data_IF_839715185799
#
_entry.id   IF_839715185799
#
_cell.length_a   1.000
_cell.length_b   1.000
_cell.length_c   1.000
_cell.angle_alpha   90.00
_cell.angle_beta   90.00
_cell.angle_gamma   90.00
#
_symmetry.space_group_name_H-M   'P 1'
#
loop_
_entity.id
_entity.type
_entity.pdbx_description
1 polymer ?
#
# COMPACT_ATOMS: atom_id res chain seq x y z
N UNK A 1 7.73 23.87 -43.88
CA UNK A 1 9.00 22.77 -43.70
C UNK A 1 10.10 23.70 -42.99
N UNK A 2 10.19 25.15 -43.87
CA UNK A 2 11.51 25.83 -43.33
C UNK A 2 11.53 26.19 -41.64
N UNK A 3 10.63 26.89 -41.86
CA UNK A 3 10.25 26.97 -40.01
C UNK A 3 10.25 25.98 -38.95
N UNK A 4 10.00 24.78 -39.57
CA UNK A 4 9.99 24.14 -37.94
C UNK A 4 11.44 23.35 -38.05
N UNK A 5 12.39 23.17 -39.09
CA UNK A 5 13.29 22.82 -38.88
C UNK A 5 14.59 23.49 -38.66
N UNK A 6 14.25 25.12 -38.80
CA UNK A 6 15.29 26.32 -38.50
C UNK A 6 15.22 25.72 -36.49
N UNK A 7 13.85 25.94 -36.21
CA UNK A 7 12.86 25.85 -34.58
C UNK A 7 14.08 24.64 -34.23
N UNK A 8 13.65 23.29 -34.65
CA UNK A 8 14.77 22.22 -34.47
C UNK A 8 16.18 22.21 -34.51
N UNK A 9 16.88 22.98 -35.26
CA UNK A 9 17.83 23.41 -35.32
C UNK A 9 18.46 24.29 -34.38
N UNK A 10 17.61 25.08 -33.71
CA UNK A 10 17.87 26.52 -32.42
C UNK A 10 18.15 25.48 -31.27
N UNK A 11 16.98 24.35 -31.41
CA UNK A 11 16.87 24.21 -29.71
C UNK A 11 17.89 22.90 -29.86
N UNK A 12 18.25 21.59 -30.88
CA UNK A 12 19.64 21.39 -30.56
C UNK A 12 20.62 22.27 -30.21
N UNK A 13 20.67 23.78 -30.38
CA UNK A 13 22.59 23.77 -30.67
C UNK A 13 22.00 24.19 -28.78
N UNK A 14 20.93 24.54 -28.77
CA UNK A 14 20.55 25.23 -26.87
C UNK A 14 20.96 24.10 -26.13
N UNK A 15 20.52 22.80 -26.73
CA UNK A 15 21.20 21.68 -25.77
C UNK A 15 22.62 21.31 -25.89
N UNK A 16 22.86 21.29 -26.85
CA UNK A 16 24.50 20.96 -27.28
C UNK A 16 25.15 21.86 -26.49
N UNK A 17 25.00 23.55 -26.74
CA UNK A 17 25.61 24.49 -25.80
C UNK A 17 25.70 24.13 -24.29
N UNK A 18 24.87 23.45 -23.75
CA UNK A 18 24.16 23.56 -22.05
C UNK A 18 25.26 22.26 -22.26
N UNK A 19 25.52 20.90 -22.84
CA UNK A 19 26.12 19.97 -22.83
C UNK A 19 27.62 20.05 -22.98
N UNK A 20 28.14 20.69 -23.66
CA UNK A 20 29.66 21.25 -23.92
C UNK A 20 29.66 22.18 -22.55
N UNK A 21 28.94 23.00 -21.89
CA UNK A 21 29.18 23.81 -20.63
C UNK A 21 29.78 22.89 -19.86
N UNK A 22 28.57 21.68 -19.39
CA UNK A 22 28.59 21.02 -18.73
C UNK A 22 30.36 19.90 -18.67
N UNK A 23 30.56 19.82 -19.50
CA UNK A 23 31.74 18.98 -19.94
C UNK A 23 32.95 19.93 -19.86
N UNK A 24 32.76 21.41 -19.81
CA UNK A 24 33.90 22.08 -19.48
C UNK A 24 34.26 22.35 -17.95
N UNK A 25 33.24 22.22 -17.36
CA UNK A 25 33.62 22.76 -16.07
C UNK A 25 33.57 21.00 -15.44
N UNK A 26 33.56 20.17 -16.20
CA UNK A 26 33.94 18.53 -15.18
C UNK A 26 32.77 18.20 -14.82
N UNK A 27 31.44 18.48 -14.82
CA UNK A 27 30.40 17.83 -14.96
C UNK A 27 30.01 16.43 -15.03
N UNK A 28 29.53 15.85 -14.12
CA UNK A 28 29.00 14.46 -15.13
C UNK A 28 27.61 14.79 -15.14
N UNK A 29 26.67 14.56 -16.20
CA UNK A 29 25.69 13.97 -16.18
C UNK A 29 25.30 13.20 -17.70
N UNK A 30 23.84 13.62 -17.26
CA UNK A 30 22.54 12.02 -18.33
C UNK A 30 22.17 12.80 -19.52
N UNK A 31 21.47 12.29 -20.33
CA UNK A 31 20.47 12.72 -20.84
C UNK A 31 19.27 13.10 -20.27
N UNK A 32 18.72 12.71 -19.89
CA UNK A 32 17.20 12.89 -18.56
C UNK A 32 18.06 14.44 -17.93
N UNK A 33 19.05 14.71 -17.53
CA UNK A 33 19.41 15.66 -16.55
C UNK A 33 19.64 16.81 -17.72
N UNK A 34 19.75 16.23 -19.07
CA UNK A 34 20.15 17.69 -20.23
C UNK A 34 18.61 18.08 -20.56
N UNK A 35 18.02 16.68 -20.79
CA UNK A 35 16.38 17.08 -21.23
C UNK A 35 15.50 17.99 -20.45
N UNK A 36 16.30 18.25 -19.21
CA UNK A 36 15.20 19.01 -18.26
C UNK A 36 15.57 20.23 -17.82
N UNK A 37 17.20 20.31 -18.07
CA UNK A 37 17.66 21.88 -18.24
C UNK A 37 17.29 23.08 -18.70
N UNK A 38 16.13 23.39 -19.55
CA UNK A 38 14.82 23.80 -20.23
C UNK A 38 13.75 24.25 -19.42
N UNK A 39 13.47 23.28 -18.67
CA UNK A 39 12.43 22.57 -17.77
C UNK A 39 11.65 24.22 -16.78
N UNK A 40 12.64 24.81 -16.82
CA UNK A 40 13.25 25.16 -15.26
C UNK A 40 12.87 26.75 -15.19
N UNK A 41 12.38 27.30 -16.94
CA UNK A 41 11.31 28.68 -16.46
C UNK A 41 9.43 28.47 -16.61
N UNK A 42 9.36 27.29 -15.61
CA UNK A 42 8.18 27.51 -14.96
C UNK A 42 8.23 27.95 -13.48
N UNK A 43 8.00 29.14 -13.23
CA UNK A 43 7.60 29.76 -11.93
C UNK A 43 8.43 29.13 -10.62
N UNK A 44 9.65 29.52 -10.31
CA UNK A 44 10.25 29.16 -9.63
C UNK A 44 9.33 29.38 -7.96
N UNK A 45 9.12 27.91 -7.39
CA UNK A 45 8.18 28.25 -6.19
C UNK A 45 9.92 28.43 -5.32
N UNK A 46 9.72 28.85 -4.51
CA UNK A 46 11.13 29.03 -3.13
C UNK A 46 11.63 27.21 -3.42
N UNK A 47 12.73 26.91 -3.79
CA UNK A 47 13.37 25.92 -3.89
C UNK A 47 13.40 25.61 -1.85
N UNK A 48 13.15 24.42 -1.04
CA UNK A 48 13.42 24.26 -0.09
C UNK A 48 15.15 23.24 -0.09
N UNK A 49 16.07 23.74 0.05
CA UNK A 49 17.03 23.56 -0.04
C UNK A 49 17.64 22.75 0.33
N UNK A 50 17.32 21.24 0.48
CA UNK A 50 17.49 19.99 1.63
C UNK A 50 18.73 19.80 1.86
N UNK A 51 19.04 20.07 2.74
CA UNK A 51 20.41 20.12 3.07
C UNK A 51 20.61 18.61 3.41
N UNK A 52 20.10 17.59 4.30
CA UNK A 52 19.63 16.52 4.95
C UNK A 52 19.05 15.53 4.40
N UNK A 53 19.51 14.36 4.76
CA UNK A 53 18.60 13.10 4.68
C UNK A 53 17.45 13.24 5.33
N UNK A 54 17.19 13.41 6.61
CA UNK A 54 16.21 14.08 7.69
C UNK A 54 15.47 14.73 7.07
N UNK A 55 16.17 15.79 6.81
CA UNK A 55 15.21 17.44 6.09
C UNK A 55 14.80 16.50 4.70
N UNK A 56 15.10 15.90 3.47
CA UNK A 56 14.41 15.07 2.93
C UNK A 56 13.03 14.41 2.88
N UNK A 57 13.01 13.78 3.60
CA UNK A 57 12.18 13.00 4.42
C UNK A 57 11.20 13.48 5.00
N UNK A 58 11.03 14.74 5.49
CA UNK A 58 10.21 15.66 5.81
C UNK A 58 9.67 16.41 5.18
N UNK A 59 10.59 16.84 3.73
CA UNK A 59 9.83 17.33 2.97
C UNK A 59 8.62 16.30 1.71
N UNK A 60 9.40 14.99 1.89
CA UNK A 60 8.53 14.01 0.96
C UNK A 60 7.42 13.94 2.41
N UNK A 61 7.37 13.92 3.49
CA UNK A 61 6.43 13.56 4.60
C UNK A 61 5.35 14.72 3.98
N UNK A 62 5.55 15.93 4.14
CA UNK A 62 4.82 17.13 4.20
C UNK A 62 4.37 16.79 2.62
N UNK A 63 4.87 16.83 1.26
CA UNK A 63 4.41 16.66 -0.06
C UNK A 63 3.27 15.32 -0.05
N UNK A 64 3.58 14.31 0.46
CA UNK A 64 2.59 13.62 0.83
C UNK A 64 1.02 13.57 1.47
N UNK A 65 1.50 14.42 2.55
CA UNK A 65 0.55 14.78 3.47
C UNK A 65 -0.65 15.63 2.71
N UNK A 66 -0.06 16.50 1.93
CA UNK A 66 -0.46 17.28 1.51
C UNK A 66 -1.36 17.03 0.02
N UNK A 67 -0.44 16.29 -0.59
CA UNK A 67 -1.11 15.47 -1.50
C UNK A 67 -2.84 14.71 -1.70
N UNK A 68 -3.45 15.70 -2.69
CA UNK A 68 -4.87 15.02 -3.04
C UNK A 68 -5.12 14.15 -3.77
N UNK A 69 -6.13 13.27 -3.32
CA UNK A 69 -6.75 12.37 -4.60
C UNK A 69 -8.20 12.76 -4.72
N UNK A 70 -8.73 12.25 -6.21
CA UNK A 70 -9.86 12.65 -6.34
C UNK A 70 -10.63 11.04 -6.28
N UNK A 71 -11.36 10.97 -5.34
CA UNK A 71 -12.10 9.68 -5.66
C UNK A 71 -13.66 10.10 -5.43
N UNK A 72 -14.79 8.82 -6.34
CA UNK A 72 -16.04 9.64 -6.46
C UNK A 72 -16.33 11.01 -6.89
N UNK A 73 -15.93 11.64 -7.27
CA UNK A 73 -15.83 12.80 -7.87
C UNK A 73 -15.80 14.03 -6.02
N UNK A 74 -15.10 13.72 -5.16
CA UNK A 74 -14.72 13.63 -4.40
C UNK A 74 -12.91 13.77 -3.70
N UNK A 75 -12.66 15.68 -3.64
CA UNK A 75 -11.18 15.61 -2.96
C UNK A 75 -10.63 14.53 -1.39
N UNK A 76 -9.76 13.48 -1.50
CA UNK A 76 -9.87 13.33 -0.23
C UNK A 76 -8.21 13.58 -0.15
N UNK A 77 -7.86 13.27 1.24
CA UNK A 77 -6.74 13.31 1.88
C UNK A 77 -6.00 11.89 1.53
N UNK A 78 -4.34 12.06 1.04
CA UNK A 78 -3.66 10.44 0.72
C UNK A 78 -2.50 10.37 2.00
N UNK A 79 -3.09 10.42 3.31
CA UNK A 79 -1.65 10.36 4.51
C UNK A 79 -1.28 9.16 4.69
N UNK A 80 -1.67 8.11 4.01
CA UNK A 80 -0.75 6.67 3.97
C UNK A 80 0.52 7.05 3.44
N UNK A 81 0.91 6.99 2.59
CA UNK A 81 1.88 7.22 2.51
C UNK A 81 3.05 8.14 3.18
N UNK A 82 2.79 9.36 3.51
CA UNK A 82 3.02 10.51 4.42
C UNK A 82 3.74 9.70 5.98
N UNK A 83 2.46 8.80 6.03
CA UNK A 83 2.89 7.82 7.60
C UNK A 83 4.02 6.71 7.45
N UNK A 84 4.35 6.61 5.99
CA UNK A 84 5.42 5.52 5.69
C UNK A 84 6.91 6.42 5.89
N UNK A 85 6.90 7.94 5.56
CA UNK A 85 8.29 8.75 5.86
C UNK A 85 8.15 8.99 7.53
N UNK A 86 7.31 8.99 7.91
CA UNK A 86 7.36 9.54 9.46
C UNK A 86 8.07 8.23 10.13
N UNK A 87 7.30 6.86 9.85
CA UNK A 87 8.13 5.17 10.92
C UNK A 87 9.36 5.46 10.21
N UNK A 88 9.63 5.60 8.92
CA UNK A 88 11.10 5.39 8.01
C UNK A 88 12.17 6.33 8.82
N UNK A 89 12.10 7.79 9.24
CA UNK A 89 12.47 8.23 10.02
C UNK A 89 12.68 7.83 11.49
N UNK A 90 11.75 7.50 11.94
CA UNK A 90 12.02 6.95 13.41
C UNK A 90 12.67 5.85 13.92
N UNK A 91 12.81 5.23 12.57
CA UNK A 91 13.63 3.67 12.57
C UNK A 91 15.36 4.03 12.45
N UNK A 92 15.72 5.50 11.31
CA UNK A 92 16.81 5.66 11.41
C UNK A 92 17.20 6.30 12.40
N UNK A 93 16.42 7.13 12.63
CA UNK A 93 16.91 7.77 14.41
C UNK A 93 17.27 6.83 15.42
N UNK A 94 16.29 5.89 15.78
CA UNK A 94 16.96 4.18 16.27
C UNK A 94 17.89 4.04 16.25
N UNK A 95 18.33 3.76 15.07
CA UNK A 95 19.64 3.05 14.31
C UNK A 95 20.35 3.83 14.45
N UNK A 96 20.47 4.81 13.94
CA UNK A 96 21.87 5.79 13.97
C UNK A 96 22.21 6.05 15.42
N UNK A 97 21.31 6.48 16.52
CA UNK A 97 21.46 6.50 18.13
C UNK A 97 22.38 4.98 18.84
N UNK A 98 21.57 4.01 18.13
CA UNK A 98 22.16 2.55 18.59
C UNK A 98 23.18 1.74 18.64
N UNK A 99 23.73 2.34 17.21
CA UNK A 99 24.53 2.15 16.03
C UNK A 99 25.76 2.61 16.68
N UNK A 100 25.65 3.83 16.16
CA UNK A 100 26.63 5.25 16.22
C UNK A 100 26.89 5.71 16.97
N UNK A 101 25.86 6.19 17.85
CA UNK A 101 25.48 6.95 19.48
C UNK A 101 25.58 8.51 18.32
N UNK A 102 25.00 9.14 17.34
CA UNK A 102 24.89 10.33 16.90
C UNK A 102 23.08 10.11 16.11
N UNK A 103 23.09 11.75 16.28
CA UNK A 103 21.80 12.11 15.74
C UNK A 103 21.74 11.85 14.53
N UNK A 104 20.43 11.35 13.82
CA UNK A 104 20.12 11.03 12.59
C UNK A 104 19.77 12.67 12.00
N UNK A 105 19.50 13.20 12.85
CA UNK A 105 19.70 15.09 11.50
C UNK A 105 20.68 15.48 10.99
N UNK A 106 22.10 14.89 11.43
CA UNK A 106 23.88 15.06 10.96
C UNK A 106 24.08 14.50 10.22
N UNK A 107 23.16 13.33 9.43
CA UNK A 107 23.29 12.38 8.42
C UNK A 107 23.07 13.60 6.53
N UNK A 108 24.34 12.96 5.75
CA UNK A 108 23.81 13.78 5.02
C UNK A 108 23.92 12.73 4.09
N UNK A 109 23.40 13.22 2.71
CA UNK A 109 23.62 11.90 1.56
C UNK A 109 25.08 11.12 0.96
N UNK A 110 26.02 11.91 1.37
CA UNK A 110 27.37 11.34 1.94
C UNK A 110 27.75 10.09 2.42
N UNK A 111 26.88 10.25 3.77
CA UNK A 111 26.87 9.27 4.88
C UNK A 111 26.07 8.02 4.64
N UNK A 112 25.64 8.29 3.45
CA UNK A 112 24.82 6.47 3.00
C UNK A 112 25.02 5.68 2.25
N UNK A 113 26.63 5.65 2.76
CA UNK A 113 27.39 4.60 2.27
C UNK A 113 26.78 3.43 2.10
N UNK A 114 27.98 2.12 1.31
CA UNK A 114 27.53 0.81 1.82
C UNK A 114 27.40 -0.03 2.88
N UNK A 115 28.32 0.17 4.03
CA UNK A 115 28.71 0.22 5.08
C UNK A 115 27.33 0.40 6.03
N UNK A 116 26.80 1.71 5.93
CA UNK A 116 25.93 2.30 6.94
C UNK A 116 24.14 1.45 6.24
N UNK A 117 24.03 1.12 4.60
CA UNK A 117 22.84 0.22 4.17
C UNK A 117 22.86 -0.82 4.72
N UNK A 118 24.33 -1.56 4.96
CA UNK A 118 24.57 -3.25 5.53
C UNK A 118 23.97 -3.21 6.83
N UNK A 119 24.58 -1.99 7.74
CA UNK A 119 24.60 -2.08 8.99
C UNK A 119 22.86 -1.74 9.76
N UNK A 120 22.50 -0.60 8.33
CA UNK A 120 20.78 -1.17 8.75
C UNK A 120 20.42 -2.02 8.72
N UNK A 121 20.55 -2.92 7.15
CA UNK A 121 20.09 -4.09 6.92
C UNK A 121 19.87 -5.12 8.39
N UNK A 122 21.11 -4.75 8.55
CA UNK A 122 21.48 -5.90 9.84
C UNK A 122 20.23 -5.50 10.54
N UNK A 123 21.08 -4.25 11.30
CA UNK A 123 19.90 -3.82 12.52
C UNK A 123 18.68 -4.08 12.31
N UNK A 124 17.92 -3.86 10.89
CA UNK A 124 16.65 -4.26 10.81
C UNK A 124 15.93 -5.62 11.05
N UNK A 125 17.29 -6.56 10.40
CA UNK A 125 17.24 -8.46 10.74
C UNK A 125 16.83 -8.67 12.04
N UNK A 126 17.76 -8.42 13.18
CA UNK A 126 18.17 -8.54 14.40
C UNK A 126 16.81 -8.25 15.03
N UNK A 127 15.61 -7.29 14.55
CA UNK A 127 14.20 -7.04 15.01
C UNK A 127 13.11 -8.05 14.43
N UNK A 128 13.66 -8.49 13.47
CA UNK A 128 13.02 -9.89 13.27
C UNK A 128 10.75 -9.06 13.08
N UNK A 129 10.65 -10.32 13.74
CA UNK A 129 8.88 -9.39 13.81
C UNK A 129 8.85 -8.23 14.19
N UNK A 130 9.05 -8.20 14.93
CA UNK A 130 9.36 -5.93 14.91
C UNK A 130 9.25 -5.30 14.23
N UNK A 131 10.14 -5.77 12.96
CA UNK A 131 10.43 -4.76 11.70
C UNK A 131 9.17 -5.56 10.72
N UNK A 132 8.87 -6.53 11.15
CA UNK A 132 7.87 -7.42 10.03
C UNK A 132 8.28 -8.30 9.28
N UNK A 133 9.40 -9.13 9.88
CA UNK A 133 10.50 -9.82 8.95
C UNK A 133 11.13 -9.51 7.57
N UNK A 134 11.37 -10.28 6.33
CA UNK A 134 11.89 -9.52 5.21
C UNK A 134 10.97 -8.82 4.71
N UNK A 135 9.51 -8.69 4.47
CA UNK A 135 9.13 -7.74 3.89
C UNK A 135 8.85 -6.55 4.65
N UNK A 136 8.95 -6.13 5.77
CA UNK A 136 9.02 -5.16 6.86
C UNK A 136 10.60 -4.35 6.16
N UNK A 137 11.82 -4.98 6.35
CA UNK A 137 13.31 -5.01 5.57
C UNK A 137 13.17 -4.39 4.37
N UNK A 138 12.50 -4.79 3.67
CA UNK A 138 12.48 -4.80 2.45
C UNK A 138 12.25 -3.18 1.80
N UNK A 139 10.99 -3.29 2.57
CA UNK A 139 9.59 -2.10 2.85
C UNK A 139 10.33 -0.88 3.02
N UNK A 140 11.25 -0.84 3.91
CA UNK A 140 12.24 0.22 4.77
C UNK A 140 13.39 0.57 3.82
N UNK A 141 14.20 0.15 3.87
CA UNK A 141 15.34 -0.14 2.51
C UNK A 141 15.06 0.55 1.11
N UNK A 142 13.75 0.05 0.15
CA UNK A 142 13.13 0.63 -0.74
C UNK A 142 12.67 2.09 -0.56
N UNK A 143 12.37 2.44 0.90
CA UNK A 143 11.82 3.46 1.05
C UNK A 143 12.57 4.85 1.16
N UNK A 144 14.37 4.16 2.03
CA UNK A 144 15.26 4.89 1.85
C UNK A 144 15.72 5.15 0.49
N UNK A 145 16.13 3.88 -0.72
CA UNK A 145 15.91 4.18 -1.79
C UNK A 145 15.37 4.99 -2.54
N UNK A 146 14.19 5.68 -2.15
CA UNK A 146 12.86 6.11 -2.95
C UNK A 146 13.39 7.63 -2.42
N UNK A 147 13.99 7.97 -1.02
CA UNK A 147 14.65 9.28 -0.91
C UNK A 147 15.57 10.03 -1.33
N UNK A 148 16.41 8.78 -1.16
CA UNK A 148 17.87 8.87 -1.94
C UNK A 148 17.09 9.25 -3.79
N UNK A 149 16.71 8.58 -4.13
CA UNK A 149 16.15 8.71 -5.76
C UNK A 149 15.36 10.39 -6.06
N UNK A 150 15.39 10.84 -4.96
CA UNK A 150 14.57 12.13 -5.46
C UNK A 150 15.24 13.33 -4.63
N UNK A 151 16.19 12.68 -3.84
CA UNK A 151 17.25 13.97 -3.83
C UNK A 151 18.08 13.60 -4.98
N UNK A 152 18.04 12.50 -5.57
CA UNK A 152 19.35 12.95 -7.08
C UNK A 152 18.41 13.33 -7.67
N UNK A 153 17.40 13.20 -7.94
CA UNK A 153 16.29 14.43 -9.05
C UNK A 153 16.65 15.70 -8.60
N UNK A 154 16.92 16.30 -7.43
CA UNK A 154 16.91 17.45 -7.05
C UNK A 154 18.51 18.04 -6.94
N UNK A 155 19.67 16.75 -7.60
CA UNK A 155 20.30 17.19 -7.77
C UNK A 155 21.73 17.29 -6.57
N UNK A 156 21.04 16.66 -5.49
CA UNK A 156 21.80 16.87 -4.09
C UNK A 156 23.29 16.39 -4.07
N UNK A 157 24.09 16.71 -3.35
CA UNK A 157 25.11 16.72 -3.41
C UNK A 157 25.30 15.20 -2.41
N UNK A 158 26.38 14.66 -3.08
CA UNK A 158 26.83 13.30 -2.37
C UNK A 158 25.57 11.70 -2.83
N UNK A 159 24.78 12.11 -3.21
CA UNK A 159 23.88 11.23 -3.84
C UNK A 159 24.54 10.56 -4.29
N UNK A 160 24.29 8.81 -3.98
CA UNK A 160 25.33 7.78 -4.62
C UNK A 160 24.04 6.68 -5.03
N UNK A 161 23.53 6.04 -5.91
CA UNK A 161 22.22 5.08 -6.15
C UNK A 161 23.01 3.70 -6.04
N UNK A 162 24.20 3.87 -6.70
CA UNK A 162 24.85 2.48 -6.24
C UNK A 162 25.09 1.70 -5.26
N UNK A 163 25.46 2.49 -4.07
CA UNK A 163 25.70 2.14 -2.53
C UNK A 163 24.35 1.18 -2.87
N UNK A 164 23.14 1.16 -3.12
CA UNK A 164 22.28 0.59 -2.80
C UNK A 164 22.21 -1.10 -3.52
N UNK A 165 22.98 -1.11 -4.34
CA UNK A 165 23.73 -2.87 -5.16
C UNK A 165 24.31 -3.55 -3.67
N UNK A 166 24.97 -3.04 -3.00
CA UNK A 166 25.17 -3.99 -1.77
C UNK A 166 24.64 -5.11 -1.04
N UNK A 167 22.89 -4.04 -1.10
CA UNK A 167 21.56 -4.81 -0.47
C UNK A 167 21.38 -6.13 -0.91
N UNK A 168 21.87 -6.51 -2.73
CA UNK A 168 21.34 -7.51 -3.12
C UNK A 168 19.51 -8.25 -2.92
N UNK A 169 19.49 -9.14 -2.39
CA UNK A 169 18.01 -9.74 -2.19
C UNK A 169 17.64 -9.27 -1.19
N UNK A 170 18.07 -8.28 -0.33
CA UNK A 170 17.19 -7.52 0.88
C UNK A 170 16.40 -6.46 0.37
N UNK A 171 16.67 -6.12 -0.53
CA UNK A 171 16.07 -4.22 -1.29
C UNK A 171 14.61 -5.52 -2.30
N UNK A 172 14.81 -6.96 -2.24
CA UNK A 172 13.74 -7.64 -3.11
C UNK A 172 12.62 -7.76 -2.67
N UNK A 173 11.24 -7.93 -3.21
CA UNK A 173 10.34 -8.46 -2.25
C UNK A 173 9.85 -9.53 -2.27
N UNK A 174 10.18 -10.55 -0.99
CA UNK A 174 10.18 -11.95 -0.72
C UNK A 174 8.95 -12.14 -1.30
N UNK A 175 8.92 -13.53 -2.00
CA UNK A 175 7.69 -13.97 -2.71
C UNK A 175 6.74 -14.27 -1.67
N UNK A 176 5.34 -14.16 -2.32
CA UNK A 176 4.32 -14.07 -1.96
C UNK A 176 3.78 -15.30 -1.78
N UNK A 177 3.32 -15.95 -0.78
CA UNK A 177 2.57 -17.23 -0.64
C UNK A 177 1.07 -17.01 -0.78
N UNK A 178 0.11 -17.75 -1.67
CA UNK A 178 -1.57 -17.57 -1.84
C UNK A 178 -1.99 -18.02 0.18
N UNK A 179 -2.49 -16.86 0.41
CA UNK A 179 -3.55 -17.12 1.66
C UNK A 179 -4.80 -18.12 1.52
N UNK A 180 -5.18 -18.52 0.52
CA UNK A 180 -6.09 -19.41 -0.20
C UNK A 180 -6.15 -20.56 1.05
N UNK A 181 -7.73 -20.43 1.44
CA UNK A 181 -7.75 -22.11 2.52
C UNK A 181 -8.89 -22.78 1.65
N UNK A 182 -8.29 -24.15 2.05
CA UNK A 182 -9.25 -25.42 1.83
C UNK A 182 -10.75 -25.48 1.30
N UNK A 183 -11.41 -25.72 0.12
CA UNK A 183 -13.16 -25.72 0.74
C UNK A 183 -13.63 -25.93 2.19
N UNK A 184 -12.92 -27.31 2.08
CA UNK A 184 -13.27 -28.11 3.50
C UNK A 184 -12.98 -27.10 5.02
N UNK A 185 -12.13 -26.11 5.24
CA UNK A 185 -11.47 -25.74 6.10
C UNK A 185 -12.98 -24.65 6.17
N UNK A 186 -13.40 -23.88 4.34
CA UNK A 186 -14.02 -22.57 5.19
C UNK A 186 -15.93 -23.22 5.57
N UNK A 187 -16.14 -24.69 4.79
CA UNK A 187 -17.03 -25.15 5.27
C UNK A 187 -17.24 -25.41 6.96
N UNK A 188 -15.85 -26.00 7.63
CA UNK A 188 -15.92 -25.86 9.01
C UNK A 188 -16.07 -24.76 9.47
N UNK A 189 -15.69 -23.51 8.78
CA UNK A 189 -15.82 -22.12 9.50
C UNK A 189 -17.47 -21.68 10.09
N UNK A 190 -17.94 -21.83 8.20
CA UNK A 190 -19.07 -21.50 7.73
C UNK A 190 -20.21 -22.16 9.15
N UNK A 191 -19.93 -23.57 9.26
CA UNK A 191 -21.04 -24.57 10.10
C UNK A 191 -20.39 -24.49 11.91
N UNK A 192 -19.48 -23.47 12.00
CA UNK A 192 -19.21 -23.43 13.79
C UNK A 192 -20.58 -23.51 14.25
N UNK A 193 -20.34 -23.78 15.64
CA UNK A 193 -21.62 -23.39 16.33
C UNK A 193 -21.56 -22.24 16.79
N UNK A 194 -22.68 -21.26 16.38
CA UNK A 194 -22.47 -19.89 16.55
C UNK A 194 -22.35 -19.67 18.07
N UNK A 195 -23.18 -20.48 18.91
CA UNK A 195 -23.68 -20.35 20.72
C UNK A 195 -22.33 -20.12 21.38
N UNK A 196 -20.90 -20.63 21.36
CA UNK A 196 -19.49 -20.14 21.05
C UNK A 196 -18.90 -19.25 21.12
N UNK A 197 -19.87 -18.15 20.51
CA UNK A 197 -19.28 -17.04 20.18
C UNK A 197 -20.10 -15.86 20.39
N UNK A 198 -19.73 -15.28 21.09
CA UNK A 198 -20.63 -13.65 21.36
C UNK A 198 -21.00 -13.24 19.79
N UNK A 199 -22.11 -12.33 20.09
CA UNK A 199 -23.03 -11.78 18.66
C UNK A 199 -21.77 -10.59 18.13
N UNK A 200 -20.84 -9.50 18.80
CA UNK A 200 -19.64 -9.62 18.06
C UNK A 200 -18.43 -10.59 17.37
N UNK A 201 -18.31 -11.47 17.76
CA UNK A 201 -17.49 -12.68 17.34
C UNK A 201 -17.96 -13.38 15.88
N UNK A 202 -19.99 -13.33 16.00
CA UNK A 202 -20.51 -14.00 15.44
C UNK A 202 -20.87 -13.06 14.05
N UNK A 203 -20.76 -11.61 14.46
CA UNK A 203 -20.99 -10.53 13.31
C UNK A 203 -19.13 -10.95 12.73
N UNK A 204 -18.24 -10.98 13.59
CA UNK A 204 -16.71 -10.88 12.57
C UNK A 204 -16.98 -12.53 11.50
N UNK A 205 -17.33 -13.55 11.82
CA UNK A 205 -17.34 -14.92 10.76
C UNK A 205 -18.47 -14.49 9.80
N UNK A 206 -19.49 -13.66 10.34
CA UNK A 206 -20.03 -12.98 9.10
C UNK A 206 -19.53 -12.80 7.99
N UNK A 207 -19.01 -11.38 8.84
CA UNK A 207 -17.89 -10.54 7.85
C UNK A 207 -17.17 -11.51 6.71
N UNK A 208 -16.57 -12.08 7.17
CA UNK A 208 -14.95 -12.72 6.41
C UNK A 208 -16.04 -13.60 5.88
N UNK A 209 -17.30 -14.67 6.19
CA UNK A 209 -17.81 -15.94 5.36
C UNK A 209 -18.59 -14.24 3.57
N UNK A 210 -19.04 -13.34 3.96
CA UNK A 210 -19.81 -12.36 3.67
C UNK A 210 -18.84 -11.72 2.46
N UNK A 211 -17.39 -11.70 2.66
CA UNK A 211 -16.55 -11.37 1.77
C UNK A 211 -16.06 -12.39 0.74
N UNK A 212 -15.56 -13.61 1.52
CA UNK A 212 -15.62 -14.98 0.75
C UNK A 212 -16.94 -15.04 -0.60
N UNK A 213 -17.79 -14.95 0.18
CA UNK A 213 -19.20 -14.84 -0.85
C UNK A 213 -19.77 -13.60 -2.21
N UNK A 214 -18.80 -12.97 -1.53
CA UNK A 214 -18.77 -11.58 -2.86
C UNK A 214 -17.30 -11.45 -2.95
N UNK A 215 -16.89 -12.51 -4.02
CA UNK A 215 -15.68 -12.33 -4.86
C UNK A 215 -14.64 -11.94 -3.55
N UNK A 216 -14.05 -11.94 -2.66
CA UNK A 216 -13.29 -11.60 -1.73
C UNK A 216 -13.32 -10.22 -1.41
N UNK A 217 -14.83 -9.62 -1.46
CA UNK A 217 -14.30 -7.84 -1.42
C UNK A 217 -13.79 -7.62 -0.09
N UNK A 218 -12.69 -6.68 -0.16
CA UNK A 218 -12.05 -6.49 0.89
C UNK A 218 -12.51 -5.51 1.99
N UNK A 219 -11.59 -5.82 3.11
CA UNK A 219 -11.88 -5.69 4.69
C UNK A 219 -12.58 -4.25 4.75
N UNK A 220 -12.18 -3.24 4.06
CA UNK A 220 -12.69 -1.45 3.87
C UNK A 220 -13.92 -1.81 3.26
N UNK A 221 -13.97 -2.28 2.23
CA UNK A 221 -15.15 -2.11 1.18
C UNK A 221 -16.33 -2.73 2.01
N UNK A 222 -15.94 -3.77 2.60
CA UNK A 222 -17.31 -4.94 3.53
C UNK A 222 -17.71 -3.83 4.41
N UNK A 223 -17.20 -3.05 5.06
CA UNK A 223 -17.29 -2.75 6.31
C UNK A 223 -17.88 -0.83 6.35
N UNK A 224 -17.65 -0.70 4.74
CA UNK A 224 -18.37 0.33 4.07
C UNK A 224 -19.37 0.05 3.70
N UNK A 225 -19.70 -0.75 2.88
CA UNK A 225 -20.89 -1.28 2.40
C UNK A 225 -22.38 -0.89 2.54
N UNK A 226 -23.23 -0.15 1.83
CA UNK A 226 -24.31 0.49 1.82
C UNK A 226 -25.49 -0.09 1.20
N UNK A 227 -27.01 0.15 1.92
CA UNK A 227 -27.69 -0.39 1.26
C UNK A 227 -28.09 -0.26 -0.16
N UNK A 228 -27.70 1.30 -0.73
CA UNK A 228 -27.61 1.80 -1.97
C UNK A 228 -26.90 1.24 -3.60
N UNK A 229 -25.45 0.69 -2.68
CA UNK A 229 -25.05 -0.18 -3.78
C UNK A 229 -25.54 -1.63 -3.98
N UNK A 230 -26.46 -2.07 -3.19
CA UNK A 230 -27.01 -3.20 -3.38
C UNK A 230 -28.12 -3.29 -4.19
N UNK A 231 -27.86 -4.42 -5.07
CA UNK A 231 -29.04 -4.63 -6.29
C UNK A 231 -29.27 -5.87 -6.46
N UNK A 232 -30.51 -6.08 -6.99
CA UNK A 232 -31.21 -7.49 -6.80
C UNK A 232 -30.39 -8.60 -7.05
N UNK A 233 -29.40 -8.68 -7.49
CA UNK A 233 -28.48 -9.71 -8.12
C UNK A 233 -26.85 -9.93 -8.06
N UNK A 234 -26.67 -8.30 -7.54
CA UNK A 234 -25.13 -8.26 -7.28
C UNK A 234 -25.41 -7.08 -6.93
N UNK A 235 -24.07 -6.61 -6.28
CA UNK A 235 -23.38 -5.45 -5.88
C UNK A 235 -22.64 -4.42 -6.61
N UNK A 236 -22.54 -3.40 -6.66
CA UNK A 236 -21.92 -2.65 -7.48
C UNK A 236 -20.93 -1.22 -6.80
N UNK A 237 -20.20 -1.68 -6.62
CA UNK A 237 -19.27 -0.42 -5.74
C UNK A 237 -18.15 -0.52 -6.35
N UNK A 238 -17.59 1.12 -6.04
CA UNK A 238 -15.97 1.34 -6.23
C UNK A 238 -15.15 0.89 -4.98
N UNK A 239 -13.82 0.28 -5.72
CA UNK A 239 -13.07 0.35 -4.26
C UNK A 239 -12.68 0.71 -3.89
N UNK A 240 -12.49 0.95 -2.38
CA UNK A 240 -11.62 2.37 -1.39
C UNK A 240 -10.26 2.63 -1.53
N UNK A 241 -9.53 1.16 -1.88
CA UNK A 241 -7.70 1.22 -1.88
C UNK A 241 -7.72 1.64 -3.50
N UNK A 242 -8.36 1.12 -4.44
CA UNK A 242 -7.87 1.17 -5.82
C UNK A 242 -9.30 1.69 -6.75
N UNK A 243 -9.07 2.81 -7.06
CA UNK A 243 -10.29 3.33 -7.94
C UNK A 243 -11.30 2.48 -8.68
N UNK A 244 -11.25 1.22 -8.94
CA UNK A 244 -12.10 0.58 -10.08
C UNK A 244 -13.09 0.17 -9.41
N UNK A 245 -13.92 0.00 -10.12
CA UNK A 245 -15.69 -0.87 -9.84
C UNK A 245 -15.70 -2.08 -9.99
N UNK A 246 -16.02 -2.79 -8.58
CA UNK A 246 -16.28 -4.44 -8.94
C UNK A 246 -17.78 -4.50 -8.64
N UNK A 247 -18.41 -5.69 -8.88
CA UNK A 247 -19.49 -6.19 -9.20
C UNK A 247 -19.64 -7.66 -9.06
N UNK A 248 -19.24 -7.88 -7.65
CA UNK A 248 -19.77 -8.88 -7.52
C UNK A 248 -21.30 -9.63 -7.44
N UNK A 249 -21.62 -10.85 -8.02
CA UNK A 249 -22.98 -11.18 -7.65
C UNK A 249 -23.31 -11.67 -5.96
N UNK A 250 -24.27 -11.98 -6.17
CA UNK A 250 -24.67 -11.97 -4.99
C UNK A 250 -25.81 -12.75 -4.66
N UNK A 251 -24.74 -13.66 -4.24
CA UNK A 251 -25.56 -15.12 -4.06
C UNK A 251 -26.26 -15.28 -2.95
N UNK A 252 -27.31 -16.47 -2.77
CA UNK A 252 -28.13 -16.59 -1.78
C UNK A 252 -27.70 -16.47 -0.27
N UNK A 253 -26.58 -17.22 -0.36
CA UNK A 253 -25.75 -17.09 1.40
C UNK A 253 -25.15 -15.61 1.81
N UNK A 254 -24.42 -14.61 0.81
CA UNK A 254 -24.19 -13.72 1.38
C UNK A 254 -25.50 -13.05 1.01
N UNK A 255 -26.59 -12.96 0.40
CA UNK A 255 -27.68 -12.73 0.57
C UNK A 255 -28.58 -12.84 2.52
N UNK A 256 -28.31 -13.63 2.45
CA UNK A 256 -28.89 -14.03 3.91
C UNK A 256 -27.80 -13.33 5.06
N UNK A 257 -26.82 -13.53 4.82
CA UNK A 257 -26.04 -12.55 5.77
C UNK A 257 -26.03 -11.43 5.87
N UNK A 258 -26.41 -10.68 4.73
CA UNK A 258 -26.70 -9.09 4.78
C UNK A 258 -27.95 -8.96 5.40
N UNK A 259 -29.28 -10.13 5.29
CA UNK A 259 -30.33 -9.70 6.11
C UNK A 259 -30.72 -10.00 7.22
N UNK A 260 -29.74 -10.49 7.74
CA UNK A 260 -29.40 -10.86 9.33
C UNK A 260 -29.42 -9.29 9.80
N UNK A 261 -28.55 -8.89 9.34
CA UNK A 261 -27.82 -7.21 9.68
C UNK A 261 -28.86 -6.34 9.67
N UNK A 262 -30.30 -6.40 8.97
CA UNK A 262 -31.20 -5.11 8.72
C UNK A 262 -32.10 -4.52 9.60
N UNK A 263 -31.65 -3.33 9.96
CA UNK A 263 -32.25 -2.77 10.98
C UNK A 263 -31.24 -2.80 11.70
N UNK A 264 -30.41 -3.30 11.96
CA UNK A 264 -29.66 -3.07 13.67
C UNK A 264 -28.13 -2.60 12.99
N UNK A 265 -28.21 -1.50 11.89
CA UNK A 265 -27.04 -0.93 11.62
C UNK A 265 -27.34 0.90 11.70
N UNK A 266 -26.29 1.25 11.99
CA UNK A 266 -26.24 2.91 11.58
C UNK A 266 -26.47 3.31 10.55
N UNK A 267 -27.15 4.36 10.05
CA UNK A 267 -27.35 4.92 8.73
C UNK A 267 -27.29 3.69 7.61
N UNK A 268 -27.07 4.11 6.64
CA UNK A 268 -27.28 3.08 5.49
C UNK A 268 -26.32 1.95 5.13
N UNK A 269 -25.18 1.98 6.32
CA UNK A 269 -24.56 0.71 6.17
C UNK A 269 -25.37 -0.65 6.57
N UNK A 270 -24.73 -1.58 5.48
CA UNK A 270 -25.30 -2.87 5.65
C UNK A 270 -25.01 -3.81 6.66
N UNK A 271 -23.63 -3.30 7.50
CA UNK A 271 -23.32 -4.12 8.88
C UNK A 271 -23.08 -2.94 9.51
N UNK A 272 -23.20 -3.83 10.91
CA UNK A 272 -22.95 -3.18 12.54
C UNK A 272 -22.07 -2.64 13.05
N UNK A 273 -20.87 -1.93 12.17
CA UNK A 273 -19.53 -1.91 11.76
C UNK A 273 -19.32 -0.53 12.37
N UNK A 274 -20.63 0.68 12.00
CA UNK A 274 -20.13 1.99 12.62
C UNK A 274 -21.04 2.20 13.32
N UNK A 275 -20.81 3.47 14.33
CA UNK A 275 -21.77 4.39 15.04
C UNK A 275 -21.87 5.32 14.88
N UNK A 276 -23.02 6.17 15.24
CA UNK A 276 -22.45 8.03 15.33
C UNK A 276 -21.19 8.26 16.44
N UNK A 277 -20.82 7.89 16.33
CA UNK A 277 -18.97 8.07 16.51
C UNK A 277 -18.17 8.06 15.54
N UNK A 278 -18.24 7.49 14.86
CA UNK A 278 -17.44 7.16 13.48
C UNK A 278 -17.67 8.25 12.48
N UNK A 279 -17.72 9.51 12.82
CA UNK A 279 -18.21 10.63 11.37
C UNK A 279 -16.87 10.93 10.79
N UNK A 280 -15.86 10.91 11.27
CA UNK A 280 -14.60 11.32 9.99
C UNK A 280 -13.79 9.87 9.66
N UNK A 281 -13.51 10.30 7.94
CA UNK A 281 -12.73 9.01 7.46
C UNK A 281 -11.58 8.22 8.36
N UNK A 282 -10.78 9.37 9.07
CA UNK A 282 -9.98 8.79 9.59
C UNK A 282 -10.56 7.95 11.07
N UNK A 283 -11.86 8.08 11.92
CA UNK A 283 -12.65 7.49 12.58
C UNK A 283 -12.70 5.66 11.63
N UNK A 284 -13.33 6.22 10.51
CA UNK A 284 -14.23 4.82 10.06
C UNK A 284 -12.88 4.15 10.02
N UNK A 285 -11.53 4.53 8.94
CA UNK A 285 -10.58 3.85 9.33
C UNK A 285 -9.65 3.03 10.31
N UNK A 286 -9.94 3.65 11.46
CA UNK A 286 -9.22 3.22 13.09
C UNK A 286 -10.19 2.03 13.37
N UNK A 287 -11.21 2.42 13.09
CA UNK A 287 -12.42 1.31 13.69
C UNK A 287 -12.96 0.12 12.28
N UNK A 288 -12.51 0.17 11.07
CA UNK A 288 -12.26 -0.70 10.36
C UNK A 288 -10.77 -1.47 10.50
N UNK A 289 -9.70 -0.98 11.37
CA UNK A 289 -8.55 -1.98 11.69
C UNK A 289 -8.73 -2.67 13.00
N UNK A 290 -9.43 -2.00 13.67
CA UNK A 290 -10.08 -2.72 14.74
C UNK A 290 -10.62 -3.82 14.58
N UNK A 291 -12.06 -3.62 13.71
CA UNK A 291 -12.37 -4.87 13.27
C UNK A 291 -11.94 -5.69 12.52
N UNK A 292 -11.06 -5.19 11.71
CA UNK A 292 -10.09 -6.44 11.14
C UNK A 292 -9.11 -7.04 12.36
N UNK A 293 -8.43 -6.51 13.12
CA UNK A 293 -7.59 -7.24 14.14
C UNK A 293 -8.78 -8.44 15.44
N UNK A 294 -9.68 -8.20 15.16
CA UNK A 294 -10.65 -8.24 16.37
C UNK A 294 -11.19 -9.83 15.70
N UNK A 295 -11.44 -9.62 14.07
CA UNK A 295 -12.15 -10.56 13.39
C UNK A 295 -10.85 -12.01 12.89
N UNK A 296 -9.61 -11.58 13.09
CA UNK A 296 -8.49 -12.56 13.17
C UNK A 296 -8.27 -13.18 14.45
N UNK A 297 -8.90 -12.21 15.22
CA UNK A 297 -8.69 -13.14 16.54
C UNK A 297 -9.96 -14.04 16.58
N UNK A 298 -10.93 -13.49 16.54
CA UNK A 298 -12.37 -14.52 15.88
C UNK A 298 -11.92 -15.57 15.65
N UNK A 299 -11.25 -16.04 14.33
CA UNK A 299 -11.14 -16.76 13.34
C UNK A 299 -9.83 -17.67 14.15
N UNK A 300 -9.26 -17.02 14.93
CA UNK A 300 -7.82 -18.03 15.17
C UNK A 300 -8.78 -18.68 16.76
N UNK A 301 -9.25 -18.14 17.02
CA UNK A 301 -10.87 -19.06 18.15
C UNK A 301 -10.97 -20.17 17.73
N UNK A 302 -11.96 -20.08 16.37
CA UNK A 302 -12.91 -20.69 15.55
C UNK A 302 -11.84 -22.25 15.04
N UNK A 303 -10.34 -21.98 14.59
CA UNK A 303 -9.35 -22.83 13.88
C UNK A 303 -9.04 -23.56 15.28
N UNK A 304 -8.82 -23.08 16.43
CA UNK A 304 -8.44 -23.87 17.73
C UNK A 304 -9.48 -24.61 17.83
N UNK A 305 -10.84 -24.19 17.93
CA UNK A 305 -11.96 -25.11 18.36
C UNK A 305 -12.46 -26.03 17.46
N UNK A 306 -12.15 -25.61 15.94
CA UNK A 306 -12.32 -26.87 15.05
C UNK A 306 -10.67 -27.59 14.49
N UNK A 307 -9.46 -27.66 15.23
CA UNK A 307 -8.48 -28.32 15.08
C UNK A 307 -8.20 -27.83 13.46
N UNK A 308 -8.23 -26.57 13.26
CA UNK A 308 -7.76 -26.61 12.00
C UNK A 308 -6.45 -25.52 12.10
N UNK A 309 -5.26 -26.04 11.42
CA UNK A 309 -3.95 -26.02 11.42
C UNK A 309 -3.73 -24.60 10.97
N UNK A 310 -4.49 -23.57 9.78
CA UNK A 310 -4.09 -23.23 8.23
C UNK A 310 -4.52 -21.67 9.37
N UNK A 311 -3.36 -20.64 9.11
CA UNK A 311 -3.71 -19.40 9.24
C UNK A 311 -4.66 -18.43 8.44
N UNK A 312 -5.79 -18.62 9.09
CA UNK A 312 -7.07 -17.77 8.74
C UNK A 312 -6.91 -16.32 8.84
N UNK A 313 -7.00 -15.34 7.70
CA UNK A 313 -7.31 -13.98 8.08
C UNK A 313 -8.68 -13.44 7.63
N UNK A 314 -8.71 -12.13 7.38
CA UNK A 314 -9.78 -11.96 6.70
C UNK A 314 -9.25 -11.99 4.78
N UNK A 315 -8.12 -11.64 4.61
CA UNK A 315 -7.43 -11.97 3.06
C UNK A 315 -7.62 -13.22 2.71
N UNK A 316 -7.67 -14.11 3.56
CA UNK A 316 -7.80 -15.52 2.74
C UNK A 316 -8.86 -16.11 2.57
N UNK A 317 -10.30 -14.86 2.68
CA UNK A 317 -11.83 -14.65 1.96
C UNK A 317 -11.47 -15.03 0.43
N UNK A 318 -10.21 -13.64 0.46
CA UNK A 318 -9.79 -13.41 -1.05
C UNK A 318 -9.22 -14.26 -1.79
N UNK A 319 -7.91 -15.00 -1.20
CA UNK A 319 -7.24 -15.43 -1.65
C UNK A 319 -8.34 -16.97 -2.22
N UNK A 320 -8.86 -17.50 -1.34
CA UNK A 320 -9.55 -18.52 -1.60
C UNK A 320 -10.46 -18.86 -2.28
N UNK A 321 -11.90 -17.42 -2.80
CA UNK A 321 -12.20 -16.92 -3.91
C UNK A 321 -11.34 -17.78 -5.40
N UNK A 322 -10.17 -16.65 -5.21
CA UNK A 322 -9.23 -16.63 -6.62
C UNK A 322 -9.52 -17.78 -6.73
N UNK A 323 -8.60 -18.69 -5.92
CA UNK A 323 -7.86 -20.40 -5.87
C UNK A 323 -9.38 -20.60 -6.65
N UNK A 324 -10.11 -20.71 -5.73
CA UNK A 324 -11.46 -22.03 -6.27
C UNK A 324 -11.81 -21.34 -8.06
N UNK A 325 -12.08 -20.24 -7.98
CA UNK A 325 -12.62 -19.73 -9.50
C UNK A 325 -11.24 -20.21 -10.67
N UNK A 326 -10.06 -20.37 -10.32
CA UNK A 326 -9.18 -20.43 -11.51
C UNK A 326 -9.20 -21.84 -11.21
N UNK A 327 -8.82 -22.71 -10.07
CA UNK A 327 -8.81 -23.98 -10.15
C UNK A 327 -10.35 -24.71 -11.08
N UNK A 328 -11.54 -23.74 -11.20
CA UNK A 328 -12.91 -24.52 -11.77
C UNK A 328 -12.81 -23.88 -13.30
N UNK A 329 -11.44 -23.51 -13.82
CA UNK A 329 -11.20 -23.56 -14.86
C UNK A 329 -11.73 -21.93 -15.47
N UNK A 330 -11.66 -21.11 -14.35
CA UNK A 330 -12.10 -19.94 -15.24
C UNK A 330 -10.81 -19.11 -15.70
N UNK A 331 -11.33 -17.95 -16.81
CA UNK A 331 -10.46 -17.16 -17.27
C UNK A 331 -9.72 -15.73 -16.15
N UNK A 332 -8.78 -16.27 -15.69
CA UNK A 332 -8.46 -15.37 -15.03
C UNK A 332 -8.36 -14.00 -15.37
N UNK A 333 -8.62 -13.06 -16.66
CA UNK A 333 -9.04 -11.91 -16.18
C UNK A 333 -10.31 -11.78 -16.13
N UNK A 334 -11.12 -12.62 -16.44
CA UNK A 334 -12.61 -12.94 -15.66
C UNK A 334 -12.70 -12.77 -14.18
N UNK A 335 -11.80 -13.66 -13.37
CA UNK A 335 -11.55 -13.99 -12.29
C UNK A 335 -10.68 -12.35 -11.62
N UNK A 336 -10.13 -11.73 -11.93
CA UNK A 336 -9.40 -10.86 -11.94
C UNK A 336 -10.43 -9.33 -11.81
N UNK A 337 -11.64 -9.33 -12.51
CA UNK A 337 -12.81 -8.26 -12.60
C UNK A 337 -13.70 -8.54 -11.75
N UNK A 338 -14.27 -10.05 -11.59
CA UNK A 338 -14.97 -10.30 -10.01
C UNK A 338 -14.40 -9.86 -8.79
N UNK A 339 -12.64 -10.22 -8.65
CA UNK A 339 -12.12 -9.89 -7.48
C UNK A 339 -11.77 -8.13 -7.35
N UNK A 340 -12.25 -7.77 -8.74
CA UNK A 340 -11.45 -6.20 -8.50
C UNK A 340 -9.95 -6.38 -8.38
N UNK A 341 -9.08 -7.67 -9.22
CA UNK A 341 -7.96 -7.30 -9.21
C UNK A 341 -7.32 -6.79 -10.06
N UNK A 342 -5.94 -6.70 -10.22
CA UNK A 342 -5.22 -6.84 -11.59
C UNK A 342 -5.26 -8.32 -12.30
N UNK A 343 -5.09 -8.90 -13.30
CA UNK A 343 -5.08 -10.15 -14.01
C UNK A 343 -3.85 -10.54 -13.75
N UNK A 344 -2.02 -9.63 -13.50
CA UNK A 344 -0.97 -10.11 -13.42
C UNK A 344 -0.90 -10.70 -11.72
N UNK A 345 -1.88 -10.32 -10.68
CA UNK A 345 -1.76 -10.64 -9.50
C UNK A 345 -2.65 -11.70 -9.25
N UNK A 346 -3.23 -12.84 -10.38
CA UNK A 346 -3.93 -14.12 -10.06
C UNK A 346 -2.91 -15.35 -10.65
N UNK A 347 -1.64 -14.58 -11.35
CA UNK A 347 -1.24 -15.68 -11.62
C UNK A 347 -0.18 -16.21 -10.91
#
# INVERSE_FOLDING_TARGET
ATTKNKLLFDLRTKYLHVADTWEMEGRNWSPVQLSHCFDEIKAAKPEVKVKSVQQMIDYLEETFKNKKRIKNGQIVDSTTNAKRYVYLKRELQAFTKEKYEKAFSSYFFTDITEEFLLDFAFWLKERGIRNGNKAGLTHKLRLLRAVCRQAEKKEMYGVNMDNFLCLGDDINWPETTSRAVPETVKAKIANVDRTLFTKKEQLHLDLFLFSYYTGGMANVDVCNLTWDLVQEDRIVYERIKFPKTAKPELLSKAKAIMNKYRGQSYGNYVFPVFTHKHTTTSKKTTRVKQISTRLSQTLTKACKMLRIKENITWYSARGSFISKMVDAGNNPYVVAEMAGNSPLTIY
#
